data_IF_051965593276
#
_entry.id   IF_051965593276
#
_cell.length_a   1.000
_cell.length_b   1.000
_cell.length_c   1.000
_cell.angle_alpha   90.00
_cell.angle_beta   90.00
_cell.angle_gamma   90.00
#
_symmetry.space_group_name_H-M   'P 1'
#
loop_
_entity.id
_entity.type
_entity.pdbx_description
1 polymer ?
#
# COMPACT_ATOMS: atom_id res chain seq x y z
N UNK A 1 22.95 -37.39 2.39
CA UNK A 1 22.10 -36.66 0.93
C UNK A 1 22.10 -35.65 0.72
N UNK A 2 22.62 -35.56 -0.60
CA UNK A 2 22.99 -34.16 -1.64
C UNK A 2 21.56 -33.35 -1.43
N UNK A 3 21.81 -32.57 -0.62
CA UNK A 3 20.57 -31.46 -0.63
C UNK A 3 20.13 -30.79 -2.50
N UNK A 4 19.33 -31.60 -2.35
CA UNK A 4 18.64 -30.99 -3.95
C UNK A 4 18.79 -30.12 -4.71
N UNK A 5 18.22 -28.99 -3.50
CA UNK A 5 18.65 -27.50 -4.35
C UNK A 5 19.94 -27.31 -4.22
N UNK A 6 21.29 -27.84 -4.02
CA UNK A 6 22.31 -27.54 -4.04
C UNK A 6 22.80 -27.49 -5.49
N UNK A 7 23.10 -25.92 -5.86
CA UNK A 7 23.51 -26.48 -7.46
C UNK A 7 25.17 -27.23 -7.50
N UNK A 8 24.93 -27.40 -9.04
CA UNK A 8 26.00 -28.76 -9.07
C UNK A 8 27.91 -28.22 -8.68
N UNK A 9 27.31 -27.18 -9.31
CA UNK A 9 29.31 -26.57 -8.31
C UNK A 9 29.44 -26.57 -7.08
N UNK A 10 28.61 -26.64 -6.47
CA UNK A 10 28.59 -26.08 -5.24
C UNK A 10 28.72 -27.36 -4.27
N UNK A 11 30.49 -27.59 -4.03
CA UNK A 11 30.65 -28.79 -3.04
C UNK A 11 31.02 -28.96 -1.69
N UNK A 12 31.36 -27.22 -1.48
CA UNK A 12 31.71 -27.08 0.06
C UNK A 12 31.54 -25.60 0.19
N UNK A 13 31.33 -24.98 1.46
CA UNK A 13 31.74 -23.30 1.65
C UNK A 13 32.02 -22.86 1.10
N UNK A 14 33.89 -23.60 0.60
CA UNK A 14 34.67 -22.65 -0.46
C UNK A 14 34.71 -22.75 -1.71
N UNK A 15 33.42 -23.35 -2.49
CA UNK A 15 33.11 -23.16 -3.95
C UNK A 15 33.28 -22.21 -4.45
N UNK A 16 33.89 -21.64 -5.14
CA UNK A 16 33.37 -20.32 -5.76
C UNK A 16 32.19 -20.32 -6.92
N UNK A 17 31.39 -19.55 -7.33
CA UNK A 17 30.35 -19.72 -8.59
C UNK A 17 31.35 -19.55 -9.68
N UNK A 18 31.10 -20.66 -10.25
CA UNK A 18 31.60 -20.19 -11.79
C UNK A 18 31.22 -19.15 -12.97
N UNK A 19 29.73 -19.20 -12.37
CA UNK A 19 29.14 -17.96 -13.26
C UNK A 19 29.26 -16.45 -13.18
N UNK A 20 29.82 -15.88 -11.36
CA UNK A 20 29.64 -14.96 -11.14
C UNK A 20 30.04 -14.63 -9.74
N UNK A 21 29.21 -13.38 -9.06
CA UNK A 21 29.16 -13.39 -7.68
C UNK A 21 28.07 -13.68 -6.76
N UNK A 22 27.80 -14.50 -6.06
CA UNK A 22 26.52 -14.56 -5.20
C UNK A 22 26.44 -13.19 -4.45
N UNK A 23 25.58 -12.32 -4.41
CA UNK A 23 25.20 -11.00 -3.62
C UNK A 23 23.89 -11.41 -2.59
N UNK A 24 23.57 -10.62 -2.07
CA UNK A 24 23.14 -10.34 -0.82
C UNK A 24 21.47 -10.67 -1.30
N UNK A 25 20.14 -11.23 -0.74
CA UNK A 25 19.10 -11.56 -1.20
C UNK A 25 19.07 -12.79 -2.34
N UNK A 26 19.97 -13.77 -3.13
CA UNK A 26 19.72 -14.20 -3.57
C UNK A 26 19.60 -13.57 -5.36
N UNK A 27 20.67 -12.90 -5.15
CA UNK A 27 20.71 -12.28 -6.90
C UNK A 27 22.50 -12.49 -7.17
N UNK A 28 22.16 -13.08 -8.24
CA UNK A 28 23.56 -13.38 -9.04
C UNK A 28 24.07 -12.08 -9.88
N UNK A 29 25.37 -11.70 -9.65
CA UNK A 29 26.11 -10.88 -10.77
C UNK A 29 26.88 -11.57 -11.54
N UNK A 30 26.35 -11.17 -13.11
CA UNK A 30 27.61 -12.29 -14.19
C UNK A 30 28.76 -11.56 -13.66
N UNK A 31 30.11 -12.38 -14.35
CA UNK A 31 31.33 -12.55 -14.83
C UNK A 31 31.39 -11.12 -15.79
N UNK A 32 30.90 -11.39 -16.52
CA UNK A 32 30.34 -10.79 -18.21
C UNK A 32 28.87 -10.14 -17.95
N UNK A 33 28.30 -9.31 -17.20
CA UNK A 33 27.34 -8.39 -17.04
C UNK A 33 27.25 -7.53 -18.20
N UNK A 34 26.12 -7.82 -19.34
CA UNK A 34 25.78 -6.38 -20.12
C UNK A 34 25.00 -5.49 -19.60
N UNK A 35 24.45 -5.02 -20.22
CA UNK A 35 23.54 -3.82 -19.99
C UNK A 35 22.01 -4.13 -19.40
N UNK A 36 21.51 -5.11 -19.63
CA UNK A 36 20.29 -5.76 -19.24
C UNK A 36 20.47 -6.79 -17.98
N UNK A 37 22.19 -7.48 -17.74
CA UNK A 37 21.67 -8.47 -16.58
C UNK A 37 22.08 -7.16 -15.50
N UNK A 38 22.95 -6.07 -15.84
CA UNK A 38 23.25 -5.24 -14.98
C UNK A 38 22.12 -4.40 -14.59
N UNK A 39 21.09 -4.05 -14.93
CA UNK A 39 19.51 -3.32 -14.85
C UNK A 39 18.94 -4.48 -14.34
N UNK A 40 19.08 -5.74 -14.82
CA UNK A 40 18.54 -6.81 -13.71
C UNK A 40 18.79 -7.40 -12.12
N UNK A 41 20.27 -7.31 -12.20
CA UNK A 41 20.60 -6.92 -11.00
C UNK A 41 19.93 -6.09 -9.88
N UNK A 42 19.35 -4.57 -10.52
CA UNK A 42 18.84 -3.43 -9.94
C UNK A 42 17.40 -3.64 -9.54
N UNK A 43 16.86 -4.42 -10.36
CA UNK A 43 15.58 -4.72 -10.01
C UNK A 43 15.23 -6.04 -9.10
N UNK A 44 16.99 -6.53 -9.31
CA UNK A 44 17.04 -7.89 -7.86
C UNK A 44 16.22 -7.05 -6.76
N UNK A 45 17.16 -5.68 -6.56
CA UNK A 45 16.93 -5.08 -5.08
C UNK A 45 15.58 -4.32 -5.12
N UNK A 46 15.15 -4.20 -6.05
CA UNK A 46 13.59 -3.63 -5.90
C UNK A 46 12.48 -4.39 -4.66
N UNK A 47 12.77 -5.32 -4.44
CA UNK A 47 11.61 -5.82 -3.09
C UNK A 47 12.22 -5.36 -2.29
N UNK A 48 13.72 -5.32 -1.62
CA UNK A 48 14.05 -4.61 -0.96
C UNK A 48 14.27 -3.10 -0.11
N UNK A 49 14.03 -2.06 -1.57
CA UNK A 49 13.92 -1.18 -1.83
C UNK A 49 12.25 -0.93 -1.37
N UNK A 50 11.73 -1.38 -1.78
CA UNK A 50 9.98 -1.05 -1.48
C UNK A 50 9.54 -1.37 -0.22
N UNK A 51 10.41 -2.58 0.45
CA UNK A 51 10.18 -3.04 2.35
C UNK A 51 10.76 -1.89 3.10
N UNK A 52 12.09 -1.45 2.11
CA UNK A 52 11.96 -0.05 3.30
C UNK A 52 11.03 1.44 3.40
N UNK A 53 11.11 1.17 2.27
CA UNK A 53 9.89 2.48 1.69
C UNK A 53 8.52 1.66 2.67
N UNK A 54 7.91 0.80 2.50
CA UNK A 54 6.81 0.75 3.35
C UNK A 54 7.62 1.08 4.82
N UNK A 55 8.28 0.26 5.33
CA UNK A 55 8.76 0.57 6.82
C UNK A 55 8.88 2.29 7.12
N UNK A 56 9.14 2.67 6.40
CA UNK A 56 9.43 4.56 6.26
C UNK A 56 8.32 5.01 6.66
N UNK A 57 7.46 4.91 5.90
CA UNK A 57 6.01 5.05 5.79
C UNK A 57 5.23 4.97 6.74
N UNK A 58 5.15 3.40 7.00
CA UNK A 58 4.76 3.17 8.45
C UNK A 58 5.26 3.48 9.41
N UNK A 59 5.96 4.09 9.92
CA UNK A 59 7.17 4.74 11.01
C UNK A 59 6.59 6.65 10.89
N UNK A 60 6.51 7.02 9.35
CA UNK A 60 6.41 8.11 9.50
C UNK A 60 4.50 8.24 9.83
N UNK A 61 3.66 7.46 9.56
CA UNK A 61 2.21 7.88 9.24
C UNK A 61 1.49 7.28 10.39
N UNK A 62 1.78 5.99 10.56
CA UNK A 62 1.46 5.36 11.66
C UNK A 62 0.22 4.56 11.64
N UNK A 63 0.02 4.24 9.93
CA UNK A 63 -1.68 3.98 9.62
C UNK A 63 -2.01 2.71 9.54
N UNK A 64 -3.38 2.30 9.86
CA UNK A 64 -3.58 0.72 10.01
C UNK A 64 -3.16 0.30 8.22
N UNK A 65 -3.34 0.68 7.16
CA UNK A 65 -2.71 0.68 6.14
C UNK A 65 -1.59 0.28 5.78
N UNK A 66 -0.50 1.31 6.35
CA UNK A 66 0.95 0.82 6.19
C UNK A 66 1.61 -0.08 6.86
N UNK A 67 0.46 -0.50 8.38
CA UNK A 67 1.35 -1.54 9.25
C UNK A 67 0.67 -2.85 8.30
N UNK A 68 -1.24 -2.84 7.58
CA UNK A 68 -1.28 -4.18 6.86
C UNK A 68 -0.99 -4.41 5.63
N UNK A 69 -0.11 -3.18 5.00
CA UNK A 69 1.22 -4.00 4.20
C UNK A 69 2.54 -4.80 4.43
N UNK A 70 2.74 -3.89 5.78
CA UNK A 70 4.08 -4.60 6.43
C UNK A 70 3.41 -6.35 6.97
N UNK A 71 2.32 -6.13 7.56
CA UNK A 71 1.86 -7.99 7.82
C UNK A 71 1.89 -8.74 7.27
N UNK A 72 1.41 -7.72 5.84
CA UNK A 72 1.45 -9.03 4.55
C UNK A 72 2.63 -9.29 3.85
N UNK A 73 3.83 -8.59 3.98
CA UNK A 73 5.13 -8.63 3.48
C UNK A 73 5.37 -9.60 4.06
N UNK A 74 5.78 -9.68 5.39
CA UNK A 74 5.78 -10.82 6.54
C UNK A 74 5.06 -12.11 6.25
N UNK A 75 4.05 -12.33 5.68
CA UNK A 75 2.87 -13.40 5.87
C UNK A 75 3.47 -13.97 4.59
N UNK A 76 3.90 -13.27 3.27
CA UNK A 76 4.34 -13.70 2.39
C UNK A 76 5.57 -14.09 1.84
N UNK A 77 6.27 -13.60 2.92
CA UNK A 77 8.16 -14.29 3.18
C UNK A 77 7.82 -15.39 3.82
N UNK A 78 7.40 -15.75 4.92
CA UNK A 78 6.76 -16.44 5.53
C UNK A 78 5.99 -17.87 5.41
N UNK A 79 5.02 -17.46 4.44
CA UNK A 79 4.87 -18.56 3.85
C UNK A 79 5.36 -19.86 2.83
N UNK A 80 6.02 -18.13 1.84
CA UNK A 80 7.12 -18.92 0.68
C UNK A 80 8.32 -19.28 1.20
N UNK A 81 8.89 -18.88 2.35
CA UNK A 81 10.07 -19.62 2.51
C UNK A 81 9.95 -20.96 3.26
N UNK A 82 8.79 -21.10 4.50
CA UNK A 82 8.84 -22.23 5.47
C UNK A 82 7.51 -22.61 4.67
N UNK A 83 6.90 -22.99 3.76
CA UNK A 83 5.64 -23.43 3.27
C UNK A 83 5.99 -24.00 1.69
N UNK A 84 5.94 -23.34 0.98
CA UNK A 84 6.06 -23.03 -0.69
C UNK A 84 7.08 -24.14 -1.22
N UNK A 85 8.35 -23.35 -0.83
CA UNK A 85 9.61 -23.93 -1.49
C UNK A 85 10.06 -25.54 0.02
N UNK A 86 9.31 -25.39 0.58
CA UNK A 86 9.61 -27.33 1.80
C UNK A 86 9.02 -28.15 1.00
N UNK A 87 7.66 -27.47 0.08
CA UNK A 87 6.80 -28.73 -0.80
C UNK A 87 7.44 -28.89 -2.09
N UNK A 88 7.91 -27.78 -3.10
CA UNK A 88 8.72 -27.93 -4.25
C UNK A 88 9.75 -28.60 -4.58
N UNK A 89 10.92 -28.08 -3.50
CA UNK A 89 12.27 -28.31 -3.40
C UNK A 89 12.89 -28.82 -4.58
N UNK A 90 12.49 -28.24 -5.53
CA UNK A 90 13.17 -27.89 -7.04
C UNK A 90 14.49 -26.73 -6.82
N UNK A 91 15.71 -27.26 -7.45
CA UNK A 91 16.94 -26.96 -7.86
C UNK A 91 16.74 -25.26 -8.63
N UNK A 92 17.94 -24.46 -8.41
CA UNK A 92 17.82 -23.57 -9.19
C UNK A 92 18.49 -23.84 -10.88
N UNK A 93 18.14 -23.33 -12.32
CA UNK A 93 18.87 -23.64 -12.97
C UNK A 93 20.51 -23.53 -12.97
N UNK A 94 21.09 -24.10 -14.01
CA UNK A 94 22.15 -23.38 -14.14
C UNK A 94 22.83 -22.20 -14.19
N UNK A 95 23.88 -21.39 -14.02
CA UNK A 95 24.07 -19.95 -14.46
C UNK A 95 23.41 -19.63 -12.99
N UNK A 96 22.99 -19.90 -11.88
CA UNK A 96 22.77 -19.59 -10.97
C UNK A 96 23.74 -19.54 -9.70
N UNK A 97 24.52 -18.33 -9.34
CA UNK A 97 25.52 -18.30 -7.84
C UNK A 97 24.59 -18.88 -6.39
N UNK A 98 23.08 -18.64 -6.87
CA UNK A 98 22.47 -18.86 -5.00
C UNK A 98 22.45 -20.43 -4.82
N UNK A 99 22.62 -20.46 -3.83
CA UNK A 99 22.86 -21.57 -2.98
C UNK A 99 21.22 -22.38 -2.60
N UNK A 100 20.15 -21.49 -2.22
CA UNK A 100 18.56 -22.05 -1.77
C UNK A 100 18.19 -22.65 -2.72
N UNK A 101 17.31 -23.37 -2.54
CA UNK A 101 15.65 -23.54 -3.58
C UNK A 101 15.28 -22.45 -4.50
N UNK A 102 15.15 -23.12 -5.80
CA UNK A 102 14.73 -22.05 -6.31
C UNK A 102 13.10 -21.75 -7.15
N UNK A 103 12.08 -23.02 -6.22
CA UNK A 103 11.07 -23.01 -6.60
C UNK A 103 10.32 -23.35 -5.25
N UNK A 104 9.42 -21.65 -5.12
CA UNK A 104 8.85 -20.46 -5.86
C UNK A 104 10.14 -19.68 -5.96
N UNK A 105 10.13 -18.52 -6.42
CA UNK A 105 10.98 -17.81 -6.62
C UNK A 105 10.47 -16.38 -5.66
N UNK A 106 11.07 -16.16 -4.36
CA UNK A 106 10.15 -15.03 -3.23
C UNK A 106 10.15 -13.76 -4.09
N UNK A 107 11.47 -13.40 -4.82
CA UNK A 107 11.29 -12.06 -5.71
C UNK A 107 10.20 -11.81 -6.23
N UNK A 108 9.55 -12.91 -7.22
CA UNK A 108 8.30 -12.73 -7.88
C UNK A 108 7.14 -12.96 -6.96
N UNK A 109 7.12 -14.10 -6.33
CA UNK A 109 6.00 -13.60 -5.01
C UNK A 109 5.50 -12.78 -4.79
N UNK A 110 6.52 -12.12 -3.70
CA UNK A 110 6.35 -10.52 -3.43
C UNK A 110 5.95 -9.40 -4.05
N UNK A 111 6.66 -9.45 -5.27
CA UNK A 111 6.43 -8.52 -5.97
C UNK A 111 5.26 -8.36 -6.63
N UNK A 112 4.53 -9.70 -7.21
CA UNK A 112 3.50 -9.87 -7.95
C UNK A 112 2.24 -9.77 -6.90
N UNK A 113 2.48 -10.03 -5.67
CA UNK A 113 1.46 -10.11 -4.10
C UNK A 113 1.17 -8.62 -3.91
N UNK A 114 2.24 -8.29 -3.91
CA UNK A 114 2.37 -6.55 -3.96
C UNK A 114 1.94 -5.68 -4.54
N UNK A 115 2.20 -6.09 -5.83
CA UNK A 115 1.60 -5.45 -6.87
C UNK A 115 0.08 -5.50 -7.09
N UNK A 116 -0.05 -6.75 -6.85
CA UNK A 116 -1.85 -7.17 -6.80
C UNK A 116 -2.39 -6.26 -6.27
N UNK A 117 -1.95 -6.40 -4.56
CA UNK A 117 -3.16 -6.03 -3.46
C UNK A 117 -2.64 -3.99 -3.88
N UNK A 118 -1.80 -3.43 -4.29
CA UNK A 118 -1.86 -1.99 -5.12
C UNK A 118 -3.51 -2.21 -6.12
N UNK A 119 -2.76 -2.79 -7.23
CA UNK A 119 -3.14 -2.48 -8.25
C UNK A 119 -5.24 -2.78 -7.61
N UNK A 120 -5.49 -3.70 -7.26
CA UNK A 120 -6.38 -3.86 -6.58
C UNK A 120 -7.18 -2.79 -5.74
N UNK A 121 -6.53 -1.99 -4.60
CA UNK A 121 -7.01 -1.35 -4.02
C UNK A 121 -7.42 -0.01 -4.51
N UNK A 122 -6.27 0.13 -5.61
CA UNK A 122 -6.03 1.95 -6.77
C UNK A 122 -7.46 1.52 -7.05
N UNK A 123 -7.97 0.63 -7.88
CA UNK A 123 -8.92 -0.01 -8.81
C UNK A 123 -10.23 0.10 -8.61
N UNK A 124 -10.66 -0.17 -6.85
CA UNK A 124 -11.58 -0.34 -6.26
C UNK A 124 -12.10 1.51 -5.81
N UNK A 125 -11.04 2.26 -5.52
CA UNK A 125 -11.53 3.69 -5.20
C UNK A 125 -11.05 4.48 -5.80
N UNK A 126 -10.98 4.19 -7.28
CA UNK A 126 -11.29 5.31 -8.50
C UNK A 126 -12.53 4.94 -9.12
N UNK A 127 -13.31 6.64 -8.80
CA UNK A 127 -14.15 7.53 -8.98
C UNK A 127 -14.52 7.67 -10.13
N UNK A 128 -15.62 7.59 -10.79
CA UNK A 128 -16.10 7.97 -12.55
C UNK A 128 -16.65 9.46 -11.88
N UNK A 129 -16.17 10.46 -11.45
CA UNK A 129 -16.93 11.41 -11.13
C UNK A 129 -16.15 12.36 -12.26
N UNK A 130 -17.26 13.14 -13.51
CA UNK A 130 -17.70 13.77 -14.14
C UNK A 130 -16.64 15.35 -13.67
N UNK A 131 -15.62 15.31 -13.12
CA UNK A 131 -15.19 16.68 -12.73
C UNK A 131 -15.52 17.34 -14.48
N UNK A 132 -15.81 18.22 -14.21
CA UNK A 132 -15.44 19.09 -15.36
C UNK A 132 -14.36 19.77 -15.39
N UNK A 133 -13.38 18.44 -16.38
CA UNK A 133 -12.14 18.97 -16.40
C UNK A 133 -12.18 20.28 -17.39
N UNK A 134 -11.86 21.91 -16.26
CA UNK A 134 -11.50 22.67 -17.04
C UNK A 134 -9.76 22.58 -17.09
N UNK A 135 -9.69 22.49 -18.44
CA UNK A 135 -8.74 22.04 -19.47
C UNK A 135 -7.36 23.29 -19.21
N UNK A 136 -6.75 23.35 -18.43
CA UNK A 136 -5.32 24.03 -18.94
C UNK A 136 -4.53 22.65 -18.88
N UNK A 137 -3.60 23.37 -20.23
CA UNK A 137 -2.64 22.49 -20.18
C UNK A 137 -1.53 22.34 -19.25
N UNK A 138 -1.81 21.88 -18.25
CA UNK A 138 -0.71 21.25 -17.64
C UNK A 138 0.34 20.12 -18.13
N UNK A 139 1.80 20.67 -18.16
CA UNK A 139 2.27 19.44 -18.65
C UNK A 139 2.13 17.94 -17.87
N UNK A 140 2.72 16.88 -18.51
CA UNK A 140 2.93 15.54 -18.17
C UNK A 140 3.73 15.73 -16.44
N UNK A 141 5.18 17.21 -16.79
CA UNK A 141 5.57 17.04 -15.88
C UNK A 141 4.94 17.31 -14.49
N UNK A 142 4.38 18.27 -14.66
CA UNK A 142 3.86 19.34 -13.77
C UNK A 142 2.58 18.38 -12.75
N UNK A 143 2.25 17.46 -13.82
CA UNK A 143 1.08 16.12 -13.16
C UNK A 143 1.98 15.36 -12.00
N UNK A 144 3.17 14.80 -12.86
CA UNK A 144 4.11 13.84 -12.30
C UNK A 144 4.77 14.42 -10.81
N UNK A 145 5.06 15.95 -11.00
CA UNK A 145 5.56 16.69 -9.73
C UNK A 145 4.68 17.04 -8.96
N UNK A 146 3.08 16.87 -8.86
CA UNK A 146 2.41 17.07 -8.53
C UNK A 146 1.98 15.68 -7.43
N UNK A 147 2.18 14.64 -8.01
CA UNK A 147 1.65 13.67 -7.88
C UNK A 147 3.01 13.34 -6.80
N UNK A 148 4.77 13.53 -7.11
CA UNK A 148 5.23 13.16 -6.15
C UNK A 148 4.96 13.50 -4.92
N UNK A 149 4.92 15.30 -5.20
CA UNK A 149 4.69 16.34 -4.07
C UNK A 149 4.05 15.63 -3.02
N UNK A 150 2.41 15.24 -3.56
CA UNK A 150 1.19 14.77 -2.96
C UNK A 150 2.18 13.50 -1.91
N UNK A 151 2.42 13.30 -2.15
CA UNK A 151 2.81 11.87 -1.61
C UNK A 151 1.88 10.67 -1.38
N UNK A 152 1.20 10.14 -2.72
CA UNK A 152 -0.11 9.32 -2.54
C UNK A 152 0.29 8.07 -3.20
N UNK A 153 1.73 7.56 -3.26
CA UNK A 153 1.75 6.49 -3.97
C UNK A 153 1.09 5.71 -3.05
N UNK A 154 0.65 5.95 -1.80
CA UNK A 154 -0.18 4.46 -1.15
C UNK A 154 -2.13 4.80 -1.22
N UNK A 155 -2.97 4.14 -1.71
CA UNK A 155 -3.88 4.16 -1.50
C UNK A 155 -4.68 4.53 -0.02
N UNK A 156 -4.61 6.34 0.34
CA UNK A 156 -5.48 6.06 1.80
C UNK A 156 -6.69 6.89 1.56
N UNK A 157 -6.72 7.79 0.65
CA UNK A 157 -8.06 8.21 0.25
C UNK A 157 -9.45 6.88 -0.02
N UNK A 158 -10.63 7.74 0.76
CA UNK A 158 -11.92 6.75 -0.06
C UNK A 158 -11.99 6.71 -1.25
N UNK A 159 -11.66 7.76 -2.10
CA UNK A 159 -12.11 7.95 -3.89
C UNK A 159 -10.71 8.70 -4.03
N UNK A 160 -10.52 8.15 -5.58
CA UNK A 160 -9.26 8.76 -5.82
C UNK A 160 -9.48 9.29 -7.80
N UNK A 161 -9.00 10.18 -8.09
CA UNK A 161 -9.03 10.45 -9.51
C UNK A 161 -8.17 9.35 -10.58
N UNK A 162 -8.61 9.53 -11.53
CA UNK A 162 -8.38 8.66 -12.93
C UNK A 162 -6.46 8.71 -12.94
N UNK A 163 -6.37 10.04 -12.96
CA UNK A 163 -5.22 10.63 -13.35
C UNK A 163 -4.15 10.08 -12.10
N UNK A 164 -4.54 9.97 -10.95
CA UNK A 164 -3.81 9.74 -9.98
C UNK A 164 -3.98 8.02 -9.86
N UNK A 165 -4.80 7.38 -10.32
CA UNK A 165 -4.82 5.99 -10.37
C UNK A 165 -3.87 5.40 -11.32
N UNK A 166 -3.92 6.47 -12.59
CA UNK A 166 -2.94 6.14 -13.53
C UNK A 166 -1.65 6.07 -13.16
N UNK A 167 -1.28 7.37 -12.50
CA UNK A 167 -0.07 7.73 -12.41
C UNK A 167 0.47 6.54 -10.98
N UNK A 168 -0.49 5.85 -10.02
CA UNK A 168 0.16 5.30 -9.35
C UNK A 168 0.39 4.17 -9.49
N UNK A 169 -0.46 3.58 -10.69
CA UNK A 169 -0.64 2.30 -10.73
C UNK A 169 0.01 1.89 -12.11
N UNK A 170 0.77 2.65 -12.87
CA UNK A 170 1.86 3.02 -13.48
C UNK A 170 3.35 2.84 -13.01
N UNK A 171 3.37 3.98 -11.77
CA UNK A 171 5.06 3.50 -10.93
C UNK A 171 4.73 2.43 -10.81
N UNK A 172 3.84 2.16 -9.78
CA UNK A 172 3.93 0.59 -9.58
C UNK A 172 4.30 -0.65 -10.34
N UNK A 173 3.24 -0.27 -11.12
CA UNK A 173 3.82 -1.63 -12.34
C UNK A 173 5.07 -1.92 -13.16
N UNK A 174 5.61 -0.47 -12.81
CA UNK A 174 6.80 0.03 -13.61
C UNK A 174 7.79 -0.76 -13.17
N UNK A 175 7.51 -0.74 -11.55
CA UNK A 175 8.86 -1.16 -10.19
C UNK A 175 8.83 -2.41 -9.81
N UNK A 176 7.36 -3.25 -10.18
CA UNK A 176 7.49 -4.06 -9.06
C UNK A 176 7.16 -5.41 -10.62
N UNK A 177 6.44 -5.50 -11.73
CA UNK A 177 6.53 -6.60 -12.68
C UNK A 177 7.71 -6.62 -13.40
N UNK A 178 8.59 -5.58 -14.22
CA UNK A 178 10.13 -6.05 -14.29
C UNK A 178 10.93 -7.42 -13.29
N UNK A 179 10.75 -7.47 -11.87
CA UNK A 179 11.54 -7.85 -11.08
C UNK A 179 10.94 -9.83 -11.43
N UNK A 180 10.12 -10.26 -11.68
CA UNK A 180 10.09 -11.77 -12.59
C UNK A 180 11.29 -11.90 -12.99
N UNK A 181 10.99 -11.18 -14.11
CA UNK A 181 11.72 -11.18 -15.47
C UNK A 181 13.22 -11.06 -15.29
N UNK A 182 13.38 -10.42 -14.33
CA UNK A 182 15.09 -9.85 -13.82
C UNK A 182 15.63 -11.30 -13.13
N UNK A 183 14.83 -12.01 -12.82
CA UNK A 183 15.29 -13.30 -12.26
C UNK A 183 15.39 -14.38 -13.43
N UNK A 184 15.04 -14.25 -14.79
CA UNK A 184 15.32 -15.88 -15.36
C UNK A 184 16.45 -14.60 -15.88
N UNK A 185 16.40 -13.50 -16.73
CA UNK A 185 17.59 -13.01 -16.84
C UNK A 185 18.81 -13.32 -16.94
N UNK A 186 19.17 -13.39 -15.17
CA UNK A 186 20.23 -13.11 -13.97
C UNK A 186 20.17 -14.89 -13.79
N UNK A 187 19.73 -15.76 -14.82
CA UNK A 187 19.41 -17.37 -14.86
C UNK A 187 19.67 -17.91 -13.15
N UNK A 188 18.53 -16.90 -12.29
CA UNK A 188 18.45 -17.09 -10.89
C UNK A 188 16.95 -18.27 -10.63
N UNK A 189 16.31 -18.39 -11.81
CA UNK A 189 15.35 -18.88 -11.41
C UNK A 189 14.86 -19.36 -13.39
N UNK A 190 14.11 -20.59 -13.35
CA UNK A 190 13.65 -20.58 -14.41
C UNK A 190 12.16 -19.91 -15.04
N UNK A 191 11.56 -20.06 -16.27
CA UNK A 191 10.41 -19.34 -16.33
C UNK A 191 9.01 -20.10 -16.02
N UNK A 192 9.30 -21.30 -15.34
CA UNK A 192 8.29 -22.28 -14.96
C UNK A 192 8.36 -21.45 -12.97
N UNK A 193 9.27 -21.43 -12.98
CA UNK A 193 9.64 -21.18 -10.90
C UNK A 193 8.78 -19.77 -10.71
N UNK A 194 9.38 -18.57 -11.99
CA UNK A 194 8.72 -17.37 -11.80
C UNK A 194 7.00 -17.68 -12.01
N UNK A 195 6.63 -18.06 -13.09
CA UNK A 195 5.53 -18.20 -13.21
C UNK A 195 4.65 -18.60 -12.02
N UNK A 196 5.40 -20.17 -11.61
CA UNK A 196 4.14 -20.56 -10.61
C UNK A 196 4.26 -19.42 -9.54
N UNK A 197 5.42 -19.17 -9.10
CA UNK A 197 5.40 -17.70 -8.40
C UNK A 197 4.74 -16.82 -8.66
N UNK A 198 4.29 -15.88 -9.26
CA UNK A 198 3.50 -15.34 -10.05
C UNK A 198 2.06 -15.54 -9.77
N UNK A 199 1.21 -16.76 -9.92
CA UNK A 199 0.20 -17.34 -9.52
C UNK A 199 0.42 -17.29 -8.02
N UNK A 200 1.02 -17.37 -7.12
CA UNK A 200 0.88 -17.87 -5.81
C UNK A 200 0.77 -16.79 -5.49
N UNK A 201 1.88 -15.32 -6.14
CA UNK A 201 1.60 -13.90 -5.48
C UNK A 201 0.34 -13.24 -5.84
N UNK A 202 -0.14 -13.56 -6.84
CA UNK A 202 -1.99 -13.12 -7.52
C UNK A 202 -2.69 -13.64 -6.23
N UNK A 203 -2.69 -14.53 -5.89
CA UNK A 203 -3.38 -15.95 -5.19
C UNK A 203 -3.55 -15.05 -3.63
N UNK A 204 -2.52 -14.60 -3.17
CA UNK A 204 -2.19 -14.65 -1.79
C UNK A 204 -2.46 -12.97 -1.63
N UNK A 205 -2.31 -12.62 -2.77
CA UNK A 205 -2.76 -10.81 -2.80
C UNK A 205 -4.24 -10.54 -2.60
N UNK A 206 -5.12 -11.37 -3.74
CA UNK A 206 -6.37 -11.42 -3.52
C UNK A 206 -6.87 -11.89 -2.78
N UNK A 207 -6.44 -12.73 -1.81
CA UNK A 207 -6.62 -13.41 -0.45
C UNK A 207 -6.73 -12.22 0.65
N UNK A 208 -5.61 -11.39 0.46
CA UNK A 208 -5.14 -10.11 1.54
C UNK A 208 -5.85 -9.36 1.29
N UNK A 209 -6.60 -8.97 -0.21
CA UNK A 209 -7.30 -7.47 -0.65
C UNK A 209 -8.67 -7.85 0.28
N UNK A 210 -9.37 -9.26 -0.15
CA UNK A 210 -11.15 -9.57 -0.37
C UNK A 210 -10.78 -9.51 1.88
N UNK A 211 -9.66 -9.97 2.32
CA UNK A 211 -9.99 -9.90 4.06
C UNK A 211 -9.60 -8.69 4.39
N UNK A 212 -8.99 -7.73 3.81
CA UNK A 212 -9.09 -6.19 4.32
C UNK A 212 -10.30 -5.16 3.89
N UNK A 213 -10.75 -6.10 2.52
CA UNK A 213 -11.38 -5.67 2.44
C UNK A 213 -12.87 -5.69 3.55
N UNK A 214 -13.22 -6.61 3.76
CA UNK A 214 -13.90 -6.89 4.87
C UNK A 214 -13.65 -6.52 6.26
N UNK A 215 -12.76 -6.18 6.73
CA UNK A 215 -12.21 -5.51 8.16
C UNK A 215 -12.32 -4.10 7.48
N UNK A 216 -12.44 -3.76 6.37
CA UNK A 216 -12.03 -2.25 6.28
C UNK A 216 -13.84 -1.85 6.53
N UNK A 217 -14.56 -2.48 5.98
CA UNK A 217 -16.07 -2.54 5.96
C UNK A 217 -16.73 -2.03 6.98
N UNK A 218 -16.26 -3.53 7.89
CA UNK A 218 -16.50 -3.59 9.33
C UNK A 218 -16.07 -2.67 10.30
N UNK A 219 -14.66 -2.02 10.02
CA UNK A 219 -13.97 -0.73 10.90
C UNK A 219 -14.46 0.30 10.29
N UNK A 220 -15.13 0.90 9.46
CA UNK A 220 -15.73 1.87 8.59
C UNK A 220 -15.76 3.49 10.01
N UNK A 221 -16.79 2.56 11.06
CA UNK A 221 -17.23 3.77 12.35
C UNK A 221 -15.91 4.12 12.63
N UNK A 222 -15.03 3.41 12.92
CA UNK A 222 -13.63 4.06 13.17
C UNK A 222 -12.29 4.28 12.93
N UNK A 223 -12.63 4.79 11.47
CA UNK A 223 -12.04 5.63 10.82
C UNK A 223 -11.49 6.70 11.66
N UNK A 224 -10.17 7.38 11.54
CA UNK A 224 -9.65 8.91 12.18
C UNK A 224 -9.64 8.45 13.56
N UNK A 225 -9.74 7.56 14.55
CA UNK A 225 -8.98 7.31 15.36
C UNK A 225 -8.47 6.78 15.68
N UNK A 226 -7.62 6.91 17.13
CA UNK A 226 -6.31 7.16 17.61
C UNK A 226 -6.26 6.05 18.47
N UNK A 227 -5.21 4.94 18.42
CA UNK A 227 -5.31 3.79 19.46
C UNK A 227 -3.94 3.88 20.07
N UNK A 228 -3.56 3.48 21.39
CA UNK A 228 -2.08 3.50 22.33
C UNK A 228 -1.15 4.42 21.90
N UNK A 229 -1.97 5.75 22.88
CA UNK A 229 -1.53 7.38 22.45
C UNK A 229 -0.86 7.44 21.26
N UNK A 230 -1.57 7.21 20.06
CA UNK A 230 -1.57 7.42 18.49
C UNK A 230 -0.31 6.90 17.58
N UNK A 231 -0.31 5.95 18.83
CA UNK A 231 0.94 4.41 17.92
C UNK A 231 0.14 4.01 16.39
N UNK A 232 -1.14 3.79 16.69
CA UNK A 232 -2.01 3.49 15.64
C UNK A 232 -3.20 4.33 15.39
N UNK A 233 -3.08 4.70 14.32
CA UNK A 233 -4.31 5.54 13.70
C UNK A 233 -5.08 5.02 12.29
N UNK A 234 -6.48 4.34 12.46
CA UNK A 234 -6.99 4.44 11.64
C UNK A 234 -6.95 4.88 10.25
N UNK A 235 -6.73 5.05 9.41
CA UNK A 235 -6.60 5.92 8.38
C UNK A 235 -7.16 5.55 6.73
N UNK A 236 -7.72 3.95 6.84
CA UNK A 236 -7.78 3.05 5.66
C UNK A 236 -9.36 3.10 5.70
N UNK A 237 -10.34 3.82 5.28
CA UNK A 237 -11.45 4.03 4.84
C UNK A 237 -11.55 2.56 3.43
N UNK A 238 -12.89 2.18 3.90
CA UNK A 238 -13.22 1.32 2.45
C UNK A 238 -13.57 2.31 1.50
N UNK A 239 -13.23 1.35 0.33
CA UNK A 239 -13.31 1.77 -0.64
C UNK A 239 -15.06 2.32 -1.24
N UNK A 240 -15.16 3.93 -1.91
CA UNK A 240 -16.83 3.82 -2.10
C UNK A 240 -16.99 4.41 -3.48
N UNK A 241 -17.68 2.76 -3.99
CA UNK A 241 -18.37 3.08 -5.38
C UNK A 241 -19.56 4.13 -5.34
N UNK A 242 -19.54 5.20 -5.99
CA UNK A 242 -20.79 6.13 -6.35
C UNK A 242 -21.24 5.19 -7.27
N UNK A 243 -22.34 4.90 -7.57
CA UNK A 243 -23.38 4.19 -8.18
C UNK A 243 -24.17 5.77 -8.82
N UNK A 244 -24.02 6.13 -9.82
CA UNK A 244 -24.76 7.27 -10.38
C UNK A 244 -26.04 6.51 -10.29
N UNK A 245 -27.36 7.64 -9.27
CA UNK A 245 -28.44 6.96 -9.71
C UNK A 245 -28.87 7.52 -11.28
N UNK A 246 -29.39 6.65 -11.72
CA UNK A 246 -29.88 7.04 -13.29
C UNK A 246 -30.53 7.73 -13.34
N UNK A 247 -30.78 8.87 -13.83
CA UNK A 247 -31.73 10.42 -13.86
C UNK A 247 -32.91 9.61 -14.15
N UNK A 248 -33.69 9.12 -13.92
CA UNK A 248 -35.21 8.05 -14.46
C UNK A 248 -36.71 9.51 -13.88
N UNK A 249 -35.87 10.09 -12.88
CA UNK A 249 -36.94 10.51 -11.97
C UNK A 249 -36.72 12.19 -12.00
N UNK A 250 -36.14 12.30 -12.78
CA UNK A 250 -36.36 14.02 -13.40
C UNK A 250 -37.53 14.15 -13.93
N UNK A 251 -38.65 14.13 -13.16
CA UNK A 251 -40.49 14.39 -13.70
C UNK A 251 -39.79 15.45 -15.12
N UNK A 252 -40.59 15.59 -15.97
CA UNK A 252 -40.68 16.38 -17.07
C UNK A 252 -41.45 17.19 -16.81
N UNK A 253 -42.30 17.69 -15.56
CA UNK A 253 -42.09 18.84 -14.84
C UNK A 253 -40.80 19.94 -14.49
N UNK A 254 -41.29 20.97 -15.05
CA UNK A 254 -39.39 21.86 -15.16
C UNK A 254 -39.95 22.63 -13.33
N UNK A 255 -40.24 21.39 -12.23
CA UNK A 255 -40.37 22.20 -11.27
C UNK A 255 -38.39 22.47 -10.44
N UNK A 256 -38.17 23.40 -10.64
CA UNK A 256 -36.69 23.22 -9.77
C UNK A 256 -36.55 22.56 -8.03
N UNK A 257 -36.78 21.55 -8.38
CA UNK A 257 -36.42 21.02 -7.38
C UNK A 257 -35.23 20.83 -6.60
N UNK A 258 -35.25 21.91 -5.98
CA UNK A 258 -33.70 22.05 -5.23
C UNK A 258 -33.64 20.55 -4.26
N UNK A 259 -32.12 20.09 -4.87
CA UNK A 259 -31.89 18.86 -3.71
C UNK A 259 -32.21 19.11 -2.14
N UNK A 260 -32.84 18.32 -1.37
CA UNK A 260 -32.84 18.31 -0.36
C UNK A 260 -31.83 18.85 0.77
N UNK A 261 -31.45 19.18 1.49
CA UNK A 261 -30.55 19.93 2.22
C UNK A 261 -29.53 18.43 2.83
N UNK A 262 -29.29 17.62 2.30
CA UNK A 262 -28.03 16.63 3.28
C UNK A 262 -27.31 17.26 3.62
N UNK A 263 -27.44 17.26 5.27
CA UNK A 263 -26.19 17.84 5.92
C UNK A 263 -25.44 16.95 5.66
N UNK A 264 -24.54 17.26 4.98
CA UNK A 264 -23.40 16.50 5.25
C UNK A 264 -22.35 17.71 5.58
N UNK A 265 -22.08 17.59 7.28
CA UNK A 265 -20.91 18.51 7.68
C UNK A 265 -19.72 18.20 7.18
N UNK A 266 -19.54 19.15 6.61
CA UNK A 266 -17.88 19.71 5.86
C UNK A 266 -16.64 19.44 7.27
N UNK A 267 -15.85 19.25 7.86
CA UNK A 267 -15.34 19.00 8.26
C UNK A 267 -14.37 20.20 8.95
N UNK A 268 -14.73 21.40 8.58
CA UNK A 268 -14.81 22.40 8.79
C UNK A 268 -15.34 23.01 9.67
N UNK A 269 -16.67 22.37 10.13
CA UNK A 269 -17.76 23.40 11.36
C UNK A 269 -17.58 22.78 12.27
N UNK A 270 -16.42 22.10 12.52
CA UNK A 270 -16.59 21.46 14.18
C UNK A 270 -15.96 22.18 15.08
N UNK A 271 -14.98 23.35 14.77
CA UNK A 271 -14.16 24.30 15.37
C UNK A 271 -13.93 25.63 15.42
N UNK A 272 -15.97 26.39 15.35
CA UNK A 272 -16.36 27.57 15.83
C UNK A 272 -17.43 27.45 16.64
N UNK A 273 -17.81 25.95 17.45
CA UNK A 273 -18.83 26.38 18.58
C UNK A 273 -17.80 26.53 19.50
N UNK A 274 -17.98 28.15 19.97
CA UNK A 274 -17.56 28.72 21.22
C UNK A 274 -18.73 28.25 22.33
N UNK A 275 -18.44 27.83 24.02
CA UNK A 275 -18.91 27.41 24.86
C UNK A 275 -20.15 28.72 24.84
N UNK A 276 -21.31 28.20 25.16
CA UNK A 276 -22.42 29.27 25.56
C UNK A 276 -22.06 30.19 26.77
N UNK A 277 -22.42 31.37 26.59
CA UNK A 277 -21.92 31.97 28.00
C UNK A 277 -23.04 31.81 28.96
N UNK A 278 -22.60 31.75 30.49
CA UNK A 278 -23.42 31.15 31.62
C UNK A 278 -24.40 32.33 31.34
N UNK A 279 -26.21 32.04 31.19
CA UNK A 279 -26.63 33.16 31.61
C UNK A 279 -26.98 33.49 33.14
N UNK A 280 -27.38 34.77 32.49
CA UNK A 280 -26.87 36.28 33.49
C UNK A 280 -28.29 35.89 34.58
N UNK A 281 -28.24 36.20 35.61
CA UNK A 281 -29.14 35.82 36.92
C UNK A 281 -29.36 37.38 37.22
N UNK A 282 -30.99 37.28 37.12
CA UNK A 282 -31.49 38.77 37.25
C UNK A 282 -31.65 38.83 38.89
N UNK A 283 -30.94 39.84 39.70
CA UNK A 283 -31.91 40.55 41.15
C UNK A 283 -31.18 40.06 41.99
N UNK A 284 -30.37 40.88 42.73
CA UNK A 284 -30.39 40.94 43.96
C UNK A 284 -29.84 42.68 43.82
N UNK A 285 -30.40 43.67 45.13
CA UNK A 285 -30.90 44.41 45.52
C UNK A 285 -29.76 45.26 46.52
N UNK A 286 -29.08 46.31 46.06
CA UNK A 286 -28.04 46.82 46.60
C UNK A 286 -28.68 47.74 47.94
N UNK A 287 -28.57 47.48 48.96
CA UNK A 287 -28.42 47.46 50.47
C UNK A 287 -28.80 46.69 51.48
N UNK A 288 -27.20 46.53 51.90
CA UNK A 288 -27.13 46.40 53.36
C UNK A 288 -25.81 46.43 53.75
N UNK A 289 -24.54 46.89 54.61
CA UNK A 289 -23.25 46.68 54.92
C UNK A 289 -22.61 45.41 55.33
N UNK A 290 -21.46 45.53 54.93
CA UNK A 290 -20.43 45.40 56.02
C UNK A 290 -20.66 44.58 57.43
N UNK A 291 -20.15 42.92 57.15
CA UNK A 291 -19.63 42.22 58.67
C UNK A 291 -18.46 41.58 58.57
N UNK A 292 -17.02 41.64 59.29
CA UNK A 292 -16.02 41.36 59.03
C UNK A 292 -15.59 39.75 59.40
N UNK A 293 -14.36 39.24 59.37
CA UNK A 293 -13.93 38.19 60.14
C UNK A 293 -13.60 37.05 59.82
N UNK A 294 -12.25 35.99 60.29
CA UNK A 294 -11.30 35.56 59.07
C UNK A 294 -11.15 34.38 59.32
N UNK A 295 -10.18 33.78 58.46
CA UNK A 295 -9.73 32.48 58.71
C UNK A 295 -9.34 30.84 58.67
N UNK A 296 -9.03 30.24 57.85
CA UNK A 296 -8.09 29.49 58.56
C UNK A 296 -6.94 28.74 57.22
N UNK A 297 -6.05 28.28 57.53
CA UNK A 297 -5.31 26.80 57.16
C UNK A 297 -5.27 26.65 55.58
#
# INVERSE_FOLDING_TARGET
MTNVCLPKWYVNSNSECPYGTHLAGDVTLPYNAGFLEGLSVMFGFVPYAAGIFFILITIWRRGLHEYSIIIFGIIVVASNEYGWKNIADQARPVGSCCTSCGMPSSHAVITTALWTILALDFSYRVSQTPQGYSGGLTSFVDRFRAFLHAGHLLPTASVISEDHFVAAAGFWSLALLPVPLSRIILKDHTSQQVFVAGIIGVVEGIIWFLLTLLLRVKTENYTGRRWLRGCFIHNWPAPRCFVPLKNSDITADGSDVRPPSTGVHTPRQLQQAAPPDPAGDPGVDPSSPASKIPGLV
#
